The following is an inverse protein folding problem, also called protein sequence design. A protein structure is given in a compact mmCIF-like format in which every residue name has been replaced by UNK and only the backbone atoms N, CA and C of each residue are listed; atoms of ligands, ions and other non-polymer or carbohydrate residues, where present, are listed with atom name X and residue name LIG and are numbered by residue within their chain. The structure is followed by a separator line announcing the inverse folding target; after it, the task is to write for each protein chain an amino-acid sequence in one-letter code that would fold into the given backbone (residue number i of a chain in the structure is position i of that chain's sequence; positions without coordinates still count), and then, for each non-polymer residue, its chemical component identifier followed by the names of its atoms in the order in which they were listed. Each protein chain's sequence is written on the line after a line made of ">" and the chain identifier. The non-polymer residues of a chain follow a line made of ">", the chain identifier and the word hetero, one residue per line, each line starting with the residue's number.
data_IF_217214218584
#
_entry.id   IF_217214218584
#
_cell.length_a   1.000
_cell.length_b   1.000
_cell.length_c   1.000
_cell.angle_alpha   90.00
_cell.angle_beta   90.00
_cell.angle_gamma   90.00
#
_symmetry.space_group_name_H-M   'P 1'
#
loop_
_entity.id
_entity.type
_entity.pdbx_description
1 polymer ?
#
# COMPACT_ATOMS: atom_id res chain seq x y z
N UNK A 1 3.03 3.59 31.62
CA UNK A 1 3.53 3.67 30.78
C UNK A 1 4.91 4.21 30.11
N UNK A 2 4.66 5.78 30.26
CA UNK A 2 5.55 6.46 30.20
C UNK A 2 7.22 6.29 30.87
N UNK A 3 6.84 6.10 32.10
CA UNK A 3 8.29 5.91 32.92
C UNK A 3 8.83 4.80 32.51
N UNK A 4 8.40 3.22 32.11
CA UNK A 4 8.70 2.44 31.51
C UNK A 4 9.62 2.55 29.85
N UNK A 5 8.76 3.30 29.45
CA UNK A 5 9.35 3.78 27.74
C UNK A 5 10.43 4.65 27.93
N UNK A 6 10.68 5.52 29.12
CA UNK A 6 11.83 6.30 29.29
C UNK A 6 13.10 5.61 29.77
N UNK A 7 12.75 4.94 31.13
CA UNK A 7 13.34 3.26 31.28
C UNK A 7 14.37 2.72 30.27
N UNK A 8 13.79 2.26 29.11
CA UNK A 8 13.96 0.92 28.41
C UNK A 8 14.50 2.05 27.56
N UNK A 9 14.43 3.72 26.87
CA UNK A 9 15.13 4.00 26.15
C UNK A 9 16.43 3.98 26.66
N UNK A 10 16.51 4.51 28.02
CA UNK A 10 17.90 4.72 28.98
C UNK A 10 18.50 3.85 28.39
N UNK A 11 18.44 2.21 28.86
CA UNK A 11 19.07 1.23 28.83
C UNK A 11 20.12 0.84 27.30
N UNK A 12 18.95 0.78 26.50
CA UNK A 12 18.92 0.89 24.81
C UNK A 12 19.92 1.38 24.80
N UNK A 13 19.12 3.11 24.40
CA UNK A 13 20.43 3.77 23.93
C UNK A 13 20.24 5.52 24.41
N UNK A 14 21.48 5.13 25.92
CA UNK A 14 21.76 6.07 26.30
C UNK A 14 21.44 7.85 25.82
N UNK A 15 20.48 8.89 26.05
CA UNK A 15 20.56 10.22 25.01
C UNK A 15 19.63 10.31 24.26
N UNK A 16 19.03 9.15 24.66
CA UNK A 16 16.97 8.86 23.69
C UNK A 16 16.17 8.86 24.23
N UNK A 17 16.62 8.98 25.18
CA UNK A 17 15.17 9.23 26.55
C UNK A 17 14.65 10.39 26.47
N UNK A 18 15.67 11.37 25.91
CA UNK A 18 14.84 12.82 25.37
C UNK A 18 13.94 12.88 24.45
N UNK A 19 13.59 11.99 23.72
CA UNK A 19 12.62 11.63 22.83
C UNK A 19 11.29 11.75 23.44
N UNK A 20 11.13 11.13 24.36
CA UNK A 20 9.82 10.53 25.13
C UNK A 20 9.02 11.82 25.35
N UNK A 21 8.14 12.01 25.10
CA UNK A 21 7.39 13.04 25.29
C UNK A 21 6.04 12.63 25.66
N UNK A 22 5.19 13.24 27.31
CA UNK A 22 3.86 12.85 27.22
C UNK A 22 2.90 13.98 26.30
N UNK A 23 2.20 13.16 25.82
CA UNK A 23 1.10 14.23 25.30
C UNK A 23 0.39 14.44 25.57
N UNK A 24 -0.43 15.86 25.95
CA UNK A 24 -1.12 16.44 26.97
C UNK A 24 -2.63 17.32 26.43
N UNK A 25 -2.30 17.19 25.15
CA UNK A 25 -3.77 17.33 24.02
C UNK A 25 -5.03 17.04 24.46
N UNK A 26 -5.68 17.88 24.11
CA UNK A 26 -7.70 17.72 24.24
C UNK A 26 -7.73 16.41 22.82
N UNK A 27 -7.34 16.53 22.09
CA UNK A 27 -7.76 15.86 20.69
C UNK A 27 -6.71 14.64 21.25
N UNK A 28 -7.13 13.56 20.83
CA UNK A 28 -6.46 11.90 20.51
C UNK A 28 -5.33 11.99 19.93
N UNK A 29 -4.19 11.73 20.50
CA UNK A 29 -3.01 11.73 19.71
C UNK A 29 -2.48 11.37 18.36
N UNK A 30 -3.31 10.22 18.00
CA UNK A 30 -3.41 9.79 16.62
C UNK A 30 -4.04 10.77 15.76
N UNK A 31 -5.39 11.48 15.81
CA UNK A 31 -6.19 12.45 15.29
C UNK A 31 -4.83 13.08 15.09
N UNK A 32 -4.54 14.18 16.24
CA UNK A 32 -3.69 15.15 16.59
C UNK A 32 -2.46 15.01 15.33
N UNK A 33 -1.68 13.87 14.99
CA UNK A 33 -0.59 13.53 14.52
C UNK A 33 -0.61 12.84 12.65
N UNK A 34 -2.77 13.07 12.35
CA UNK A 34 -2.95 12.80 11.47
C UNK A 34 -2.96 10.83 10.87
N UNK A 35 -2.77 10.47 12.07
CA UNK A 35 -2.48 8.73 11.83
C UNK A 35 -3.57 8.33 11.60
N UNK A 36 -4.35 8.65 11.64
CA UNK A 36 -6.06 7.53 11.62
C UNK A 36 -6.35 8.57 9.86
N UNK A 37 -6.43 9.38 10.05
CA UNK A 37 -5.84 9.83 8.04
C UNK A 37 -5.47 9.37 7.24
N UNK A 38 -4.05 8.77 7.72
CA UNK A 38 -2.90 8.04 7.00
C UNK A 38 -3.24 6.54 7.17
N UNK A 39 -4.10 5.92 7.70
CA UNK A 39 -4.52 5.00 8.34
C UNK A 39 -5.33 4.30 7.16
N UNK A 40 -6.51 5.41 6.94
CA UNK A 40 -7.99 5.36 6.13
C UNK A 40 -7.69 4.86 4.53
N UNK A 41 -6.59 5.99 4.19
CA UNK A 41 -5.88 6.46 3.16
C UNK A 41 -4.98 5.82 2.65
N UNK A 42 -4.11 4.46 3.41
CA UNK A 42 -3.62 4.04 3.48
C UNK A 42 -4.32 2.16 2.84
N UNK A 43 -5.42 2.13 3.47
CA UNK A 43 -6.34 0.66 3.54
C UNK A 43 -7.66 0.74 3.18
N UNK A 44 -7.82 1.59 2.02
CA UNK A 44 -9.15 1.96 1.34
C UNK A 44 -8.51 1.35 0.12
N UNK A 45 -9.90 0.74 -0.83
CA UNK A 45 -9.72 0.05 -1.92
C UNK A 45 -8.90 1.03 -2.65
N UNK A 46 -9.08 2.59 -2.69
CA UNK A 46 -7.98 3.45 -3.77
C UNK A 46 -6.76 3.76 -2.80
N UNK A 47 -5.89 3.45 -3.94
CA UNK A 47 -4.87 3.98 -2.76
C UNK A 47 -3.97 5.15 -4.18
N UNK A 48 -3.70 6.27 -3.48
CA UNK A 48 -3.11 7.62 -4.43
C UNK A 48 -2.03 7.29 -4.61
N UNK A 49 -1.13 7.18 -5.82
CA UNK A 49 0.42 7.33 -6.13
C UNK A 49 0.84 8.42 -6.26
N UNK A 50 -0.10 9.57 -6.22
CA UNK A 50 0.54 10.85 -6.57
C UNK A 50 0.01 11.58 -8.27
N UNK A 51 0.11 12.47 -8.39
CA UNK A 51 0.20 12.89 -9.71
C UNK A 51 -1.22 12.37 -10.56
N UNK A 52 -1.99 12.27 -9.55
CA UNK A 52 -3.21 11.46 -10.34
C UNK A 52 -3.31 10.23 -10.66
N UNK A 53 -2.53 9.72 -10.28
CA UNK A 53 -2.46 8.16 -10.47
C UNK A 53 -2.44 7.57 -9.24
N UNK A 54 -3.32 6.41 -9.66
CA UNK A 54 -3.88 5.54 -8.39
C UNK A 54 -3.54 4.05 -8.62
N UNK A 55 -3.81 3.13 -7.63
CA UNK A 55 -3.95 1.78 -7.17
C UNK A 55 -5.41 1.76 -7.32
N UNK A 56 -6.41 0.49 -7.16
CA UNK A 56 -7.48 -0.05 -6.70
C UNK A 56 -7.06 -1.25 -6.52
N UNK A 57 -7.24 -1.75 -5.26
CA UNK A 57 -7.20 -3.20 -4.95
C UNK A 57 -8.34 -3.87 -4.09
N UNK A 58 -8.21 -4.79 -4.65
CA UNK A 58 -9.72 -5.70 -4.42
C UNK A 58 -9.61 -7.22 -3.98
N UNK A 59 -10.14 -7.78 -3.26
CA UNK A 59 -9.96 -9.06 -2.78
C UNK A 59 -11.09 -10.21 -3.04
N UNK A 60 -10.55 -11.26 -3.71
CA UNK A 60 -11.99 -11.97 -3.77
C UNK A 60 -11.90 -13.57 -2.65
N UNK A 61 -12.42 -13.75 -2.86
CA UNK A 61 -12.03 -15.45 -1.91
C UNK A 61 -10.86 -16.28 -2.69
N UNK A 62 -10.38 -16.37 -3.60
CA UNK A 62 -9.10 -16.98 -4.18
C UNK A 62 -7.85 -16.15 -4.64
N UNK A 63 -7.90 -14.99 -4.74
CA UNK A 63 -6.89 -13.61 -5.07
C UNK A 63 -7.47 -12.44 -4.66
N UNK A 64 -5.94 -11.74 -4.36
CA UNK A 64 -5.83 -10.11 -5.26
C UNK A 64 -5.87 -9.54 -6.06
N UNK A 65 -6.47 -8.92 -6.52
CA UNK A 65 -6.17 -7.93 -7.59
C UNK A 65 -6.25 -7.18 -7.63
N UNK A 66 -5.21 -6.15 -8.42
CA UNK A 66 -4.40 -4.77 -8.02
C UNK A 66 -4.70 -4.21 -10.18
N UNK A 67 -5.63 -3.31 -10.29
CA UNK A 67 -5.83 -2.24 -11.57
C UNK A 67 -5.00 -0.53 -11.01
N UNK A 68 -4.02 -0.98 -11.91
CA UNK A 68 -3.40 0.42 -12.20
C UNK A 68 -3.92 1.50 -12.59
N UNK A 69 -3.88 2.49 -12.35
CA UNK A 69 -4.57 3.92 -12.73
C UNK A 69 -3.79 5.10 -13.38
N UNK A 70 -3.70 5.37 -14.38
CA UNK A 70 -2.65 6.84 -14.39
C UNK A 70 -3.19 8.57 -14.13
N UNK A 71 -4.58 8.32 -13.82
CA UNK A 71 -5.68 8.99 -13.78
C UNK A 71 -5.87 9.58 -15.23
N UNK A 72 -6.14 11.29 -14.91
CA UNK A 72 -6.70 12.34 -16.43
C UNK A 72 -5.06 12.85 -16.71
N UNK A 73 -3.92 11.79 -17.30
CA UNK A 73 -2.94 12.17 -18.05
C UNK A 73 -3.02 11.83 -19.45
N UNK A 74 -3.60 12.37 -20.13
CA UNK A 74 -3.59 12.88 -21.69
C UNK A 74 -2.26 13.42 -22.43
N UNK A 75 -1.23 12.71 -22.66
CA UNK A 75 -0.37 12.96 -23.36
C UNK A 75 -0.13 12.52 -25.04
N UNK A 76 0.41 13.23 -25.60
CA UNK A 76 0.60 12.72 -27.14
C UNK A 76 1.32 11.38 -27.44
N UNK A 77 1.06 10.69 -28.13
CA UNK A 77 1.31 9.05 -28.73
C UNK A 77 3.22 9.24 -28.25
N UNK A 78 3.76 10.00 -28.37
CA UNK A 78 4.98 9.57 -27.81
C UNK A 78 5.29 9.35 -27.06
N UNK A 79 4.87 10.09 -26.15
CA UNK A 79 4.78 10.75 -24.41
C UNK A 79 4.28 9.70 -23.85
N UNK A 80 2.91 8.27 -24.52
CA UNK A 80 2.46 7.51 -23.93
C UNK A 80 3.04 6.43 -23.31
N UNK A 81 3.68 5.78 -23.73
CA UNK A 81 4.44 4.62 -23.96
C UNK A 81 5.54 5.03 -22.37
N UNK A 82 6.29 6.00 -22.59
CA UNK A 82 7.08 6.91 -21.15
C UNK A 82 6.35 7.01 -19.76
N UNK A 83 4.98 7.83 -20.26
CA UNK A 83 4.46 8.01 -19.20
C UNK A 83 3.28 7.06 -18.29
N UNK A 84 3.36 5.77 -19.45
CA UNK A 84 2.63 4.32 -19.00
C UNK A 84 3.71 3.93 -18.15
N UNK A 85 5.28 3.63 -18.82
CA UNK A 85 6.27 3.45 -18.05
C UNK A 85 6.34 3.74 -15.98
N UNK A 86 6.55 5.05 -16.43
CA UNK A 86 6.83 6.20 -15.13
C UNK A 86 6.15 5.95 -14.37
N UNK A 87 4.26 5.62 -14.74
CA UNK A 87 3.37 5.20 -13.80
C UNK A 87 3.96 3.94 -13.30
N UNK A 88 3.88 2.93 -14.00
CA UNK A 88 3.80 1.30 -13.43
C UNK A 88 5.18 1.42 -12.57
N UNK A 89 6.30 1.87 -12.72
CA UNK A 89 7.28 2.02 -12.34
C UNK A 89 7.35 2.51 -10.51
N UNK A 90 6.19 3.92 -10.92
CA UNK A 90 5.54 4.27 -9.42
C UNK A 90 4.18 3.23 -8.56
N UNK A 91 4.03 2.66 -9.62
CA UNK A 91 3.17 1.26 -9.12
C UNK A 91 3.44 0.19 -8.26
N UNK A 92 4.86 -0.21 -8.98
CA UNK A 92 5.51 -1.51 -8.63
C UNK A 92 6.00 -1.15 -6.70
N UNK A 93 6.42 -0.07 -6.65
CA UNK A 93 6.70 0.55 -5.85
C UNK A 93 5.91 0.70 -4.52
N UNK A 94 4.29 1.05 -4.68
CA UNK A 94 3.21 1.68 -4.10
C UNK A 94 3.12 0.42 -3.92
N UNK A 95 2.91 -1.07 -4.32
CA UNK A 95 1.85 -2.38 -4.67
C UNK A 95 3.23 -3.08 -3.84
N UNK A 96 4.58 -3.31 -3.59
CA UNK A 96 5.17 -4.16 -2.52
C UNK A 96 4.93 -3.13 -1.34
N UNK A 97 4.70 -1.58 -1.45
CA UNK A 97 4.77 -1.07 0.01
C UNK A 97 3.25 -1.71 0.26
N UNK A 98 2.23 -1.72 -0.35
CA UNK A 98 1.08 -2.43 -0.08
C UNK A 98 0.73 -3.95 0.38
N UNK A 99 1.42 -4.74 -0.45
CA UNK A 99 1.54 -6.14 0.13
C UNK A 99 2.19 -6.32 1.44
N UNK A 100 3.27 -5.63 2.00
CA UNK A 100 3.79 -5.33 3.35
C UNK A 100 2.90 -4.61 4.45
N UNK A 101 2.19 -3.79 3.71
CA UNK A 101 1.39 -3.12 4.67
C UNK A 101 -0.11 -3.79 5.66
N UNK A 102 -0.75 -4.30 4.45
CA UNK A 102 -2.18 -5.21 4.28
C UNK A 102 -1.73 -6.46 4.75
N UNK A 103 -0.10 -7.04 4.58
CA UNK A 103 -0.07 -8.04 4.93
C UNK A 103 -0.79 -9.49 3.88
N UNK A 104 -1.16 -8.57 2.53
CA UNK A 104 -1.66 -9.67 1.90
C UNK A 104 -0.19 -10.55 0.80
N UNK A 105 -1.04 -11.85 1.14
CA UNK A 105 -0.43 -13.27 1.07
C UNK A 105 -1.46 -14.20 -0.15
N UNK A 106 -1.41 -15.05 -0.47
CA UNK A 106 -1.30 -16.27 -1.32
C UNK A 106 -1.48 -15.59 -3.04
N UNK A 107 -2.55 -15.21 -3.84
CA UNK A 107 -2.21 -15.16 -5.13
C UNK A 107 -2.74 -13.87 -5.25
N UNK A 108 -1.69 -12.93 -6.22
CA UNK A 108 -2.14 -11.53 -6.59
C UNK A 108 -1.71 -11.66 -7.96
N UNK A 109 -2.89 -10.68 -8.35
CA UNK A 109 -2.72 -10.46 -9.87
C UNK A 109 -2.99 -8.76 -10.14
N UNK A 110 -1.90 -8.53 -10.70
CA UNK A 110 -1.45 -6.97 -10.86
C UNK A 110 -2.21 -6.88 -12.43
N UNK A 111 -2.44 -6.04 -12.58
CA UNK A 111 -2.90 -5.17 -14.18
C UNK A 111 -2.02 -3.75 -13.86
N UNK A 112 -1.12 -4.04 -14.73
CA UNK A 112 -0.51 -2.68 -15.25
C UNK A 112 -0.80 -2.15 -16.50
N UNK A 113 -0.75 -0.95 -16.39
CA UNK A 113 -0.95 -0.48 -17.77
C UNK A 113 -0.41 -0.53 -19.19
N UNK A 114 -1.07 -0.84 -19.97
CA UNK A 114 -0.07 -1.69 -21.39
C UNK A 114 1.73 -0.86 -21.75
N UNK A 115 1.93 -1.90 -21.81
CA UNK A 115 3.84 -1.37 -22.45
C UNK A 115 3.67 -2.15 -23.37
N UNK A 116 3.78 -1.50 -24.71
CA UNK A 116 4.07 -1.98 -25.93
C UNK A 116 5.75 -2.79 -25.77
N UNK A 117 6.68 -1.61 -25.86
CA UNK A 117 7.91 -1.89 -25.70
C UNK A 117 8.49 -3.12 -25.47
N UNK A 118 8.72 -4.29 -25.45
CA UNK A 118 9.36 -5.90 -24.68
C UNK A 118 10.45 -5.66 -23.81
N UNK A 119 11.25 -4.02 -24.02
CA UNK A 119 12.23 -3.55 -22.84
C UNK A 119 11.63 -2.77 -21.80
N UNK A 120 10.32 -2.07 -22.10
CA UNK A 120 9.91 -1.40 -20.71
C UNK A 120 9.30 -2.44 -19.96
N UNK A 121 8.40 -3.23 -20.62
CA UNK A 121 8.16 -4.61 -19.86
C UNK A 121 9.23 -5.39 -18.67
N UNK A 122 10.60 -5.50 -19.42
CA UNK A 122 11.60 -5.77 -18.53
C UNK A 122 12.42 -4.90 -17.63
N UNK A 123 12.27 -3.95 -17.41
CA UNK A 123 12.53 -2.80 -16.69
C UNK A 123 11.52 -2.84 -15.37
N UNK A 124 10.52 -2.60 -15.88
CA UNK A 124 8.95 -3.11 -15.24
C UNK A 124 9.37 -4.41 -14.37
N UNK A 125 9.39 -5.31 -14.95
CA UNK A 125 9.42 -6.62 -14.34
C UNK A 125 10.74 -6.96 -13.21
N UNK A 126 11.79 -6.23 -13.66
CA UNK A 126 13.55 -6.00 -13.01
C UNK A 126 12.59 -4.92 -11.70
N UNK A 127 12.33 -4.31 -12.09
CA UNK A 127 11.88 -2.83 -11.07
C UNK A 127 11.16 -3.60 -9.79
N UNK A 128 9.86 -4.84 -10.21
CA UNK A 128 9.11 -5.08 -9.05
C UNK A 128 9.92 -6.70 -8.42
N UNK A 129 11.00 -6.67 -8.72
CA UNK A 129 12.22 -7.77 -8.17
C UNK A 129 12.85 -6.88 -7.33
N UNK A 130 13.10 -6.63 -7.74
CA UNK A 130 14.12 -5.17 -6.88
C UNK A 130 13.48 -4.46 -5.73
N UNK A 131 12.55 -3.98 -5.64
CA UNK A 131 11.02 -3.61 -4.63
C UNK A 131 10.75 -4.49 -3.69
N UNK A 132 10.72 -5.96 -4.06
CA UNK A 132 10.02 -6.65 -2.90
C UNK A 132 11.29 -7.25 -2.34
N UNK A 133 12.67 -7.10 -2.88
CA UNK A 133 13.58 -8.06 -2.39
C UNK A 133 13.50 -7.64 -0.27
N UNK A 134 13.19 -6.72 -0.31
CA UNK A 134 13.17 -5.85 0.81
C UNK A 134 12.14 -6.27 1.58
N UNK A 135 11.11 -7.31 0.92
CA UNK A 135 9.85 -8.57 1.62
C UNK A 135 11.09 -9.29 2.63
N UNK A 136 9.63 -9.78 3.63
CA UNK A 136 10.77 -11.00 4.46
C UNK A 136 9.96 -11.80 4.28
N UNK A 137 8.73 -12.07 3.79
CA UNK A 137 7.58 -13.35 3.38
C UNK A 137 8.16 -13.62 2.07
N UNK A 138 8.40 -14.95 1.80
CA UNK A 138 8.59 -15.77 0.76
C UNK A 138 7.49 -15.21 -0.39
N UNK A 139 8.46 -15.07 -1.46
CA UNK A 139 7.46 -14.53 -3.08
C UNK A 139 7.99 -15.03 -4.04
N UNK A 140 7.61 -14.83 -4.94
CA UNK A 140 7.97 -14.91 -6.79
C UNK A 140 7.04 -14.32 -7.32
N UNK A 141 7.56 -13.71 -8.43
CA UNK A 141 7.05 -12.90 -9.29
C UNK A 141 7.55 -13.85 -10.65
N UNK A 142 5.96 -13.85 -11.25
CA UNK A 142 6.21 -14.63 -12.82
C UNK A 142 6.76 -13.25 -13.96
N UNK A 143 6.71 -13.74 -14.81
CA UNK A 143 7.16 -12.40 -15.88
C UNK A 143 5.91 -12.06 -16.23
N UNK A 144 5.54 -10.69 -16.82
CA UNK A 144 4.26 -10.30 -17.76
C UNK A 144 3.67 -11.13 -18.65
N UNK A 145 2.45 -11.84 -18.41
CA UNK A 145 1.79 -13.32 -19.35
C UNK A 145 1.53 -11.98 -20.41
N UNK A 146 0.92 -13.13 -21.59
CA UNK A 146 0.86 -11.85 -22.96
C UNK A 146 -0.20 -11.06 -23.22
N UNK A 147 -1.19 -11.58 -21.92
CA UNK A 147 -2.55 -9.92 -21.30
C UNK A 147 -1.82 -8.79 -20.40
N UNK A 148 -0.84 -8.58 -20.20
CA UNK A 148 0.20 -7.96 -19.83
C UNK A 148 -0.09 -8.14 -17.72
N UNK A 149 -0.84 -8.43 -17.67
CA UNK A 149 -0.71 -9.23 -16.46
C UNK A 149 0.85 -9.66 -15.48
N UNK A 150 0.64 -9.06 -14.42
CA UNK A 150 1.75 -9.58 -13.58
C UNK A 150 0.96 -10.78 -12.67
N UNK A 151 1.76 -11.86 -11.94
CA UNK A 151 1.38 -12.93 -10.95
C UNK A 151 2.63 -12.84 -10.16
N UNK A 152 1.78 -12.45 -8.56
CA UNK A 152 2.77 -12.70 -7.63
C UNK A 152 2.22 -13.71 -6.82
N UNK A 153 2.87 -14.51 -5.91
CA UNK A 153 2.78 -15.39 -4.80
C UNK A 153 3.10 -14.84 -3.88
N UNK A 154 2.72 -14.63 -2.50
CA UNK A 154 2.89 -14.32 -1.65
C UNK A 154 2.82 -15.23 -0.04
N UNK A 155 3.60 -16.12 0.46
CA UNK A 155 3.29 -16.09 1.90
C UNK A 155 2.74 -15.09 2.76
N UNK A 156 1.75 -15.92 3.23
CA UNK A 156 0.89 -14.98 4.31
C UNK A 156 2.14 -15.55 5.67
N UNK A 157 2.39 -13.88 6.38
CA UNK A 157 3.25 -14.07 7.26
C UNK A 157 1.81 -13.76 9.36
N UNK A 158 1.00 -13.34 8.24
CA UNK A 158 0.08 -12.95 9.93
C UNK A 158 -1.47 -13.01 9.22
N UNK A 159 -2.19 -13.10 9.78
CA UNK A 159 -3.94 -13.15 9.57
C UNK A 159 -3.67 -11.68 8.78
N UNK A 160 -4.49 -11.36 7.61
CA UNK A 160 -4.85 -10.32 6.87
C UNK A 160 -5.17 -9.35 7.50
N UNK A 161 -5.04 -8.27 7.31
CA UNK A 161 -5.47 -6.95 8.09
C UNK A 161 -6.38 -6.98 7.36
N UNK A 162 -7.98 -7.03 7.36
CA UNK A 162 -9.17 -6.55 6.69
C UNK A 162 -9.68 -5.12 7.62
N UNK A 163 -9.05 -3.87 7.33
CA UNK A 163 -10.02 -2.76 7.99
C UNK A 163 -10.83 -2.20 6.95
N UNK A 164 -11.97 -2.71 7.16
CA UNK A 164 -13.31 -2.01 6.50
C UNK A 164 -13.61 -0.43 6.58
N UNK A 165 -12.94 0.47 5.54
CA UNK A 165 -12.87 1.66 6.08
C UNK A 165 -14.32 1.86 5.27
N UNK A 166 -15.29 2.61 5.68
CA UNK A 166 -16.66 3.00 5.43
C UNK A 166 -16.65 4.34 4.44
N UNK A 167 -17.03 3.94 2.94
CA UNK A 167 -16.45 5.37 2.23
C UNK A 167 -17.65 5.99 2.70
N UNK A 168 -17.54 6.84 2.89
CA UNK A 168 -18.44 8.32 3.42
C UNK A 168 -19.31 8.68 1.94
N UNK A 169 -20.40 7.86 2.58
CA UNK A 169 -21.59 8.58 1.28
C UNK A 169 -21.83 10.06 1.33
N UNK A 170 -21.57 10.57 0.12
CA UNK A 170 -21.72 12.07 0.09
C UNK A 170 -23.23 12.62 0.20
N UNK A 171 -24.41 11.87 0.36
CA UNK A 171 -25.62 12.20 0.96
C UNK A 171 -25.53 12.41 2.39
N UNK A 172 -24.84 11.97 3.25
CA UNK A 172 -25.07 13.12 4.61
C UNK A 172 -25.72 12.72 6.15
N UNK A 173 -26.38 11.53 5.48
CA UNK A 173 -27.12 11.01 6.64
C UNK A 173 -27.27 9.75 7.05
N UNK A 174 -26.13 9.41 8.24
CA UNK A 174 -25.98 8.14 8.74
C UNK A 174 -24.44 8.22 9.88
N UNK A 175 -25.14 7.73 10.91
CA UNK A 175 -24.77 7.47 12.25
C UNK A 175 -23.16 7.12 11.78
N UNK A 176 -21.95 7.76 12.24
CA UNK A 176 -20.67 7.15 12.12
C UNK A 176 -20.50 6.12 13.32
N UNK A 177 -20.45 4.75 13.05
CA UNK A 177 -19.61 3.94 14.07
C UNK A 177 -18.52 3.96 13.80
N UNK A 178 -17.52 3.72 14.56
CA UNK A 178 -16.73 3.46 14.89
C UNK A 178 -15.47 2.63 14.02
N UNK A 179 -14.75 2.71 13.35
CA UNK A 179 -13.57 1.48 13.00
C UNK A 179 -13.68 0.51 13.65
N UNK A 180 -13.94 -0.81 13.69
CA UNK A 180 -13.99 -1.66 14.75
C UNK A 180 -12.89 -2.80 13.56
N UNK A 181 -11.56 -2.96 14.49
CA UNK A 181 -10.89 -3.68 14.18
C UNK A 181 -11.60 -5.61 14.57
N UNK A 182 -11.48 -5.88 13.46
CA UNK A 182 -11.75 -7.06 13.97
C UNK A 182 -10.17 -7.87 13.22
N UNK A 183 -9.94 -8.57 14.28
CA UNK A 183 -8.39 -9.33 14.09
C UNK A 183 -8.97 -10.63 14.46
N UNK A 184 -9.12 -11.55 13.58
CA UNK A 184 -9.57 -12.83 13.52
C UNK A 184 -8.57 -13.77 14.25
N UNK A 185 -8.59 -14.44 15.07
CA UNK A 185 -7.41 -15.54 16.14
C UNK A 185 -7.50 -16.45 14.68
#
# INVERSE_FOLDING_TARGET
>A
MLVLTYNYLKKIEPGKEEMVKQYQGRVPIFDQMGVERQIKSSFGRSVSMGKGAYLIIEHTEAMHVIDVNSGNRTNSNENQEANALSVNLAAAEEIARQLRLRDMGGIIVVDFIDLHRSENRKKLYEKLKEVMRSDRAKHKILPPSRFGLVEITRQRVRPEMNIQTREENPDGNGEVEAPILIIDE
#
